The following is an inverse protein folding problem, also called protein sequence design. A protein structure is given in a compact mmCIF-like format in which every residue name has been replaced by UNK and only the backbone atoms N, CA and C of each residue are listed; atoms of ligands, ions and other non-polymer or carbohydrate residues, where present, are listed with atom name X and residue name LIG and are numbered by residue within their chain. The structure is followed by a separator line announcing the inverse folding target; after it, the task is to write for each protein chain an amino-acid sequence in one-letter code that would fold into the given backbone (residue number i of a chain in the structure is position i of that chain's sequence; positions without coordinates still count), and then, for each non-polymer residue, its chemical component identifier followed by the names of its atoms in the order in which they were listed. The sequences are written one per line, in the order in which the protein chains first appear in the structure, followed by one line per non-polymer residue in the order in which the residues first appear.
data_IF_521454287643
#
_entry.id   IF_521454287643
#
_cell.length_a   1.000
_cell.length_b   1.000
_cell.length_c   1.000
_cell.angle_alpha   90.00
_cell.angle_beta   90.00
_cell.angle_gamma   90.00
#
_symmetry.space_group_name_H-M   'P 1'
#
loop_
_entity.id
_entity.type
_entity.pdbx_description
1 polymer ?
#
# COMPACT_ATOMS: atom_id res chain seq x y z
N UNK A 1 22.29 -9.78 -2.27
CA UNK A 1 20.69 -9.94 -2.65
C UNK A 1 20.29 -8.68 -1.79
N UNK A 2 20.35 -8.35 -0.57
CA UNK A 2 19.56 -7.65 0.31
C UNK A 2 19.58 -5.82 -0.19
N UNK A 3 20.83 -5.52 -0.05
CA UNK A 3 22.01 -4.56 -0.24
C UNK A 3 21.40 -3.59 -2.03
N UNK A 4 21.10 -5.28 -2.81
CA UNK A 4 20.34 -4.63 -4.28
C UNK A 4 18.89 -4.73 -4.08
N UNK A 5 18.60 -5.22 -3.07
CA UNK A 5 16.63 -4.73 -2.64
C UNK A 5 16.65 -3.62 -2.27
N UNK A 6 17.83 -3.03 -1.29
CA UNK A 6 17.79 -1.23 -0.67
C UNK A 6 17.78 -0.64 -1.57
N UNK A 7 18.45 -1.06 -3.02
CA UNK A 7 18.85 0.09 -3.71
C UNK A 7 17.22 0.24 -4.98
N UNK A 8 16.30 -0.39 -5.15
CA UNK A 8 15.23 -0.49 -5.89
C UNK A 8 14.21 0.43 -5.19
N UNK A 9 14.45 2.14 -5.16
CA UNK A 9 13.62 2.58 -4.66
C UNK A 9 12.66 2.63 -5.20
N UNK A 10 12.83 3.62 -6.52
CA UNK A 10 11.32 3.90 -7.34
C UNK A 10 10.07 2.10 -7.30
N UNK A 11 11.07 0.86 -7.38
CA UNK A 11 10.00 -0.14 -7.14
C UNK A 11 9.71 0.03 -5.49
N UNK A 12 9.86 0.53 -4.26
CA UNK A 12 9.34 0.71 -3.12
C UNK A 12 8.51 1.46 -3.02
N UNK A 13 8.34 2.50 -3.76
CA UNK A 13 7.47 3.65 -3.98
C UNK A 13 6.34 3.38 -4.62
N UNK A 14 6.84 2.41 -5.72
CA UNK A 14 5.47 2.15 -6.73
C UNK A 14 4.11 0.58 -5.66
N UNK A 15 5.07 -0.23 -5.27
CA UNK A 15 4.74 -0.81 -4.31
C UNK A 15 3.87 -0.26 -3.28
N UNK A 16 4.60 0.46 -2.46
CA UNK A 16 3.63 1.81 -1.52
C UNK A 16 2.54 2.18 -1.98
N UNK A 17 2.26 2.65 -3.09
CA UNK A 17 1.66 3.50 -4.04
C UNK A 17 0.40 2.55 -3.80
N UNK A 18 0.73 1.10 -4.91
CA UNK A 18 -0.45 0.54 -4.73
C UNK A 18 -0.92 0.19 -3.47
N UNK A 19 -0.39 -0.34 -1.93
CA UNK A 19 -1.11 -0.62 -0.79
C UNK A 19 -1.80 0.88 -0.53
N UNK A 20 -1.50 2.05 -1.23
CA UNK A 20 -2.08 3.17 -0.38
C UNK A 20 -3.55 3.25 -1.08
N UNK A 21 -3.29 2.71 -2.59
CA UNK A 21 -4.82 3.00 -3.40
C UNK A 21 -5.69 1.78 -3.12
N UNK A 22 -4.89 0.54 -3.19
CA UNK A 22 -5.91 -0.83 -3.19
C UNK A 22 -5.07 -1.48 -2.04
N UNK A 23 -5.21 -0.97 -0.89
CA UNK A 23 -5.04 -1.62 -0.09
C UNK A 23 -6.24 -2.42 0.56
N UNK A 24 -6.09 -3.89 0.94
CA UNK A 24 -6.94 -5.17 0.92
C UNK A 24 -7.33 -5.20 1.89
N UNK A 25 -7.07 -4.03 3.12
CA UNK A 25 -7.49 -4.37 4.45
C UNK A 25 -8.59 -3.37 4.48
N UNK A 26 -9.66 -4.33 4.82
CA UNK A 26 -11.14 -3.07 5.67
C UNK A 26 -10.52 -4.00 7.13
N UNK A 27 -10.35 -3.41 8.23
CA UNK A 27 -9.82 -2.79 9.76
C UNK A 27 -11.03 -2.31 10.15
N UNK A 28 -11.53 -3.07 11.33
CA UNK A 28 -12.46 -2.29 12.29
C UNK A 28 -11.77 -2.04 12.93
N UNK A 29 -11.74 -0.89 13.47
CA UNK A 29 -11.39 -0.39 15.46
C UNK A 29 -12.01 -0.08 16.26
N UNK A 30 -11.80 -0.67 17.06
CA UNK A 30 -11.92 0.48 18.38
C UNK A 30 -10.91 1.41 18.49
N UNK A 31 -10.93 2.39 18.79
CA UNK A 31 -10.05 3.32 19.16
C UNK A 31 -10.05 3.18 20.85
N UNK A 32 -9.45 2.59 21.12
CA UNK A 32 -9.13 2.78 22.46
C UNK A 32 -7.98 3.01 23.23
N UNK A 33 -8.29 4.59 23.61
CA UNK A 33 -7.50 5.78 24.62
C UNK A 33 -8.19 7.09 25.31
N UNK A 34 -9.96 6.85 24.57
CA UNK A 34 -10.44 7.83 24.86
C UNK A 34 -11.79 6.85 25.87
N UNK A 35 -12.08 7.62 27.24
CA UNK A 35 -13.09 6.30 28.08
C UNK A 35 -14.88 6.83 27.65
N UNK A 36 -14.71 7.01 25.79
CA UNK A 36 -16.30 6.95 25.47
C UNK A 36 -16.68 5.77 24.92
N UNK A 37 -17.34 5.12 24.69
CA UNK A 37 -17.84 3.89 24.01
C UNK A 37 -18.27 4.09 23.09
N UNK A 38 -17.40 4.85 22.11
CA UNK A 38 -17.59 5.10 20.71
C UNK A 38 -16.40 3.99 19.66
N UNK A 39 -17.66 3.00 19.12
CA UNK A 39 -15.76 2.51 18.24
C UNK A 39 -16.28 3.06 16.64
N UNK A 40 -14.78 3.85 16.75
CA UNK A 40 -15.01 4.63 15.28
C UNK A 40 -14.47 3.79 14.77
N UNK A 41 -15.33 3.79 13.40
CA UNK A 41 -14.53 3.14 11.93
C UNK A 41 -13.70 3.36 11.41
N UNK A 42 -12.49 3.13 11.61
CA UNK A 42 -11.10 3.21 10.33
C UNK A 42 -11.32 2.77 9.35
N UNK A 43 -11.60 3.31 8.45
CA UNK A 43 -11.86 2.20 6.81
C UNK A 43 -10.25 3.08 6.19
N UNK A 44 -9.39 1.97 6.65
CA UNK A 44 -7.61 2.19 5.96
C UNK A 44 -7.79 2.67 3.96
N UNK A 45 -8.62 2.28 3.61
CA UNK A 45 -8.79 2.26 2.25
C UNK A 45 -9.19 3.55 1.73
N UNK A 46 -10.49 4.13 2.61
CA UNK A 46 -10.50 5.75 2.18
C UNK A 46 -9.77 6.40 2.39
N UNK A 47 -8.62 6.24 3.72
CA UNK A 47 -7.43 7.11 4.23
C UNK A 47 -6.71 7.18 2.98
N UNK A 48 -6.26 6.06 2.36
CA UNK A 48 -5.63 5.97 1.63
C UNK A 48 -5.87 7.29 0.34
N UNK A 49 -7.09 7.34 -0.25
CA UNK A 49 -8.04 7.73 -1.18
C UNK A 49 -8.33 9.60 -0.17
N UNK A 50 -7.86 9.94 0.63
CA UNK A 50 -8.65 11.43 1.27
C UNK A 50 -7.58 12.29 0.49
N UNK A 51 -8.17 13.38 -0.39
CA UNK A 51 -7.51 14.51 -0.60
C UNK A 51 -7.41 15.51 0.27
N UNK A 52 -7.69 15.22 1.70
CA UNK A 52 -7.25 15.70 2.58
C UNK A 52 -5.96 15.41 2.98
N UNK A 53 -5.13 14.49 2.84
CA UNK A 53 -4.13 13.60 3.20
C UNK A 53 -3.17 13.77 1.83
N UNK A 54 -3.81 13.53 0.62
CA UNK A 54 -2.92 13.46 -0.19
C UNK A 54 -2.92 14.36 -1.73
N UNK A 55 -3.68 15.39 -1.57
CA UNK A 55 -4.06 16.53 -2.19
C UNK A 55 -5.11 16.03 -3.22
N UNK A 56 -5.14 16.91 -4.64
CA UNK A 56 -6.40 16.70 -5.61
C UNK A 56 -6.34 15.19 -5.67
N UNK A 57 -4.99 14.86 -6.15
CA UNK A 57 -4.49 13.65 -6.69
C UNK A 57 -4.47 12.61 -6.63
N UNK A 58 -5.17 12.62 -5.26
CA UNK A 58 -5.43 11.13 -4.10
C UNK A 58 -5.91 10.20 -4.76
N UNK A 59 -6.84 10.28 -6.05
CA UNK A 59 -7.10 8.65 -6.75
C UNK A 59 -5.95 8.30 -7.76
N UNK A 60 -4.68 9.22 -7.99
CA UNK A 60 -3.72 9.06 -9.24
C UNK A 60 -2.84 8.46 -8.47
N UNK A 61 -2.60 7.28 -9.21
CA UNK A 61 -1.66 6.01 -9.03
C UNK A 61 -0.43 7.22 -9.39
N UNK A 62 0.31 7.74 -8.12
CA UNK A 62 1.75 8.39 -8.64
C UNK A 62 3.22 7.99 -7.64
N UNK A 63 3.54 7.33 -7.86
CA UNK A 63 5.09 6.81 -7.21
C UNK A 63 5.78 7.82 -6.42
N UNK A 64 5.95 8.87 -7.75
CA UNK A 64 6.76 10.03 -7.85
C UNK A 64 6.49 11.04 -6.33
N UNK A 65 5.45 10.61 -5.63
CA UNK A 65 5.08 11.51 -4.68
C UNK A 65 6.08 10.86 -3.02
N UNK A 66 6.32 9.74 -3.74
CA UNK A 66 6.97 8.88 -2.37
C UNK A 66 8.32 9.07 -2.41
N UNK A 67 8.64 9.80 -3.21
CA UNK A 67 10.16 9.98 -3.51
C UNK A 67 10.71 11.55 -3.59
N UNK A 68 11.66 11.37 -2.84
CA UNK A 68 12.41 12.63 -2.39
C UNK A 68 13.50 13.70 -3.47
N UNK A 69 13.75 14.69 -3.19
CA UNK A 69 14.81 15.03 -4.51
C UNK A 69 16.03 14.27 -5.03
N UNK A 70 16.63 13.83 -4.07
CA UNK A 70 17.78 13.10 -3.91
C UNK A 70 17.13 11.69 -4.80
N UNK A 71 15.92 11.45 -5.13
CA UNK A 71 15.36 9.86 -5.93
C UNK A 71 15.21 9.07 -4.72
N UNK A 72 15.18 9.10 -3.54
CA UNK A 72 15.35 8.12 -2.32
C UNK A 72 13.56 8.02 -1.88
N UNK A 73 13.58 7.09 -1.18
CA UNK A 73 11.88 6.73 -0.97
C UNK A 73 12.27 7.59 0.68
N UNK A 74 10.68 8.51 0.61
CA UNK A 74 10.26 9.28 1.50
C UNK A 74 9.30 8.15 2.26
N UNK A 75 9.87 8.26 3.43
CA UNK A 75 8.59 7.42 4.25
C UNK A 75 7.57 8.30 4.77
N UNK A 76 6.53 8.03 4.67
CA UNK A 76 5.26 8.70 5.16
C UNK A 76 4.84 8.46 6.85
N UNK A 77 4.23 9.06 8.06
CA UNK A 77 3.80 9.14 8.73
C UNK A 77 2.85 7.54 8.95
N UNK A 78 2.90 6.82 9.42
CA UNK A 78 2.14 5.59 9.72
C UNK A 78 0.69 5.94 10.17
N UNK A 79 0.81 7.05 10.33
CA UNK A 79 -0.61 7.81 11.03
C UNK A 79 -1.47 8.07 8.83
N UNK A 80 -0.19 8.73 8.84
CA UNK A 80 -1.22 8.93 7.04
C UNK A 80 -0.64 7.91 6.12
N UNK A 81 0.10 6.67 6.26
CA UNK A 81 -0.10 5.70 5.29
C UNK A 81 -0.43 4.62 6.14
N UNK A 82 -1.32 4.30 6.42
CA UNK A 82 -2.02 3.24 7.21
C UNK A 82 -1.97 1.70 6.80
N UNK A 83 -1.65 1.69 5.87
CA UNK A 83 -1.24 -0.04 5.35
C UNK A 83 -1.02 -0.83 5.90
N UNK A 84 0.00 -0.96 7.15
CA UNK A 84 0.17 -1.70 7.55
C UNK A 84 0.46 -1.47 9.27
N UNK A 85 -1.37 -0.71 9.48
CA UNK A 85 -1.77 -0.11 10.84
C UNK A 85 -0.74 1.08 11.38
N UNK A 86 -1.01 1.52 12.95
CA UNK A 86 0.06 2.18 13.29
C UNK A 86 0.29 2.02 15.17
N UNK A 87 1.37 2.47 15.81
CA UNK A 87 1.37 2.57 16.69
C UNK A 87 1.16 0.62 17.45
N UNK A 88 0.79 0.83 18.64
CA UNK A 88 0.92 -0.61 19.30
C UNK A 88 0.38 -2.02 18.36
N UNK A 89 -0.39 -1.46 17.16
CA UNK A 89 -0.93 -2.71 16.72
C UNK A 89 -0.30 -2.57 15.20
N UNK A 90 0.64 -1.86 14.81
CA UNK A 90 1.59 -2.33 13.80
C UNK A 90 1.75 -3.84 13.62
N UNK A 91 1.54 -3.68 11.87
CA UNK A 91 1.75 -5.17 11.29
C UNK A 91 3.45 -5.28 11.88
N UNK A 92 3.36 -6.94 12.40
CA UNK A 92 4.44 -7.34 13.02
C UNK A 92 5.39 -7.96 11.54
N UNK A 93 4.82 -7.99 10.49
CA UNK A 93 5.29 -8.50 9.13
C UNK A 93 5.65 -7.40 8.31
N UNK A 94 5.31 -6.10 8.75
CA UNK A 94 5.67 -4.93 7.82
C UNK A 94 6.77 -5.02 7.31
N UNK A 95 8.37 -5.59 7.48
CA UNK A 95 9.02 -5.58 6.75
C UNK A 95 9.46 -6.81 5.92
N UNK A 96 8.80 -7.67 6.34
CA UNK A 96 9.01 -9.21 5.91
C UNK A 96 8.30 -9.01 4.55
N UNK A 97 6.86 -8.49 5.06
CA UNK A 97 5.74 -8.35 3.61
C UNK A 97 6.47 -6.94 2.44
N UNK A 98 7.37 -6.32 2.90
CA UNK A 98 8.00 -5.01 2.15
C UNK A 98 9.04 -5.73 1.34
N UNK A 99 9.88 -6.68 1.73
CA UNK A 99 10.77 -7.50 1.13
C UNK A 99 10.14 -8.68 0.19
N UNK A 100 9.32 -9.23 0.98
CA UNK A 100 8.94 -10.30 -0.27
C UNK A 100 7.93 -9.79 -1.50
N UNK A 101 7.41 -8.57 -1.23
CA UNK A 101 6.74 -7.79 -2.46
C UNK A 101 7.98 -6.98 -3.37
N UNK A 102 8.88 -6.72 -2.95
CA UNK A 102 10.13 -6.25 -3.74
C UNK A 102 11.02 -7.54 -4.27
N UNK A 103 11.28 -8.57 -3.91
CA UNK A 103 11.53 -9.74 -4.52
C UNK A 103 10.78 -10.22 -5.67
N UNK A 104 9.57 -10.28 -5.08
CA UNK A 104 8.15 -11.00 -6.18
C UNK A 104 8.25 -10.15 -7.32
N UNK A 105 8.16 -8.46 -7.39
CA UNK A 105 7.62 -7.50 -8.39
C UNK A 105 9.18 -7.86 -9.25
N UNK A 106 10.08 -7.38 -8.41
CA UNK A 106 11.38 -7.69 -9.14
C UNK A 106 11.64 -8.69 -10.09
N UNK A 107 11.19 -9.84 -10.25
CA UNK A 107 11.49 -11.02 -10.75
C UNK A 107 10.76 -11.20 -11.79
N UNK A 108 9.13 -10.60 -11.52
CA UNK A 108 8.18 -10.73 -12.45
C UNK A 108 8.49 -9.62 -13.63
N UNK A 109 8.74 -8.24 -12.97
CA UNK A 109 9.36 -7.44 -14.22
C UNK A 109 10.84 -7.51 -14.47
N UNK A 110 11.29 -8.31 -14.51
CA UNK A 110 12.68 -9.06 -14.73
C UNK A 110 12.87 -10.05 -15.89
N UNK A 111 11.71 -11.01 -15.82
CA UNK A 111 11.60 -12.09 -16.63
C UNK A 111 10.40 -11.96 -17.39
N UNK A 112 9.54 -10.98 -16.81
CA UNK A 112 7.69 -11.02 -18.04
C UNK A 112 8.14 -9.56 -18.51
N UNK A 113 7.37 -9.19 -19.78
CA UNK A 113 6.54 -8.13 -19.97
C UNK A 113 4.75 -7.94 -19.83
N UNK A 114 4.19 -7.52 -19.25
CA UNK A 114 3.34 -7.21 -19.15
C UNK A 114 2.16 -6.92 -20.15
N UNK A 115 1.15 -6.94 -20.85
CA UNK A 115 0.58 -6.42 -21.45
C UNK A 115 -1.26 -6.92 -21.12
N UNK A 116 -2.16 -5.90 -21.25
CA UNK A 116 -3.86 -6.27 -20.90
C UNK A 116 -4.31 -7.28 -21.62
N UNK A 117 -5.03 -8.20 -21.62
CA UNK A 117 -5.33 -9.23 -22.20
C UNK A 117 -6.25 -9.00 -23.02
N UNK A 118 -6.90 -7.68 -22.79
CA UNK A 118 -8.47 -7.01 -22.96
C UNK A 118 -7.72 -5.39 -22.77
N UNK A 119 -8.40 -4.56 -23.42
CA UNK A 119 -7.86 -3.10 -23.09
C UNK A 119 -9.50 -2.44 -22.77
N UNK A 120 -10.69 -2.99 -23.20
CA UNK A 120 -11.57 -2.98 -22.78
C UNK A 120 -12.60 -3.36 -21.50
N UNK A 121 -12.03 -4.22 -21.01
CA UNK A 121 -12.00 -4.88 -19.95
C UNK A 121 -12.21 -4.08 -18.78
N UNK A 122 -13.60 -3.44 -18.21
CA UNK A 122 -13.26 -2.67 -16.22
C UNK A 122 -12.64 -4.09 -15.61
N UNK A 123 -11.69 -3.53 -14.80
CA UNK A 123 -11.17 -3.95 -13.73
C UNK A 123 -11.93 -3.28 -12.61
N UNK A 124 -12.72 -4.91 -12.08
CA UNK A 124 -13.58 -4.73 -10.87
C UNK A 124 -12.87 -5.36 -9.36
N UNK A 125 -13.03 -4.44 -8.52
CA UNK A 125 -12.52 -5.15 -7.02
C UNK A 125 -13.37 -6.43 -6.76
N UNK A 126 -12.75 -7.34 -6.23
CA UNK A 126 -13.53 -8.47 -5.48
C UNK A 126 -13.24 -8.68 -4.27
N UNK A 127 -13.86 -8.13 -3.14
CA UNK A 127 -13.63 -8.42 -1.96
C UNK A 127 -13.66 -9.84 -1.19
N UNK A 128 -12.52 -10.44 -0.79
CA UNK A 128 -12.03 -12.13 -0.74
C UNK A 128 -11.42 -12.00 0.23
N UNK A 129 -11.62 -12.49 1.63
CA UNK A 129 -10.64 -13.42 2.40
C UNK A 129 -9.70 -13.86 1.95
N UNK A 130 -10.32 -15.29 1.22
CA UNK A 130 -9.46 -16.14 0.46
C UNK A 130 -9.61 -16.65 -1.18
N UNK A 131 -8.45 -16.53 -1.68
CA UNK A 131 -8.23 -16.47 -2.99
C UNK A 131 -8.67 -17.96 -3.34
N UNK A 132 -10.05 -18.60 -3.96
CA UNK A 132 -10.25 -19.66 -4.65
C UNK A 132 -9.19 -20.06 -5.60
N UNK A 133 -8.24 -21.04 -5.66
CA UNK A 133 -7.64 -21.55 -7.08
C UNK A 133 -8.46 -22.69 -7.55
N UNK A 134 -9.21 -22.61 -8.42
CA UNK A 134 -9.59 -23.44 -8.91
C UNK A 134 -8.08 -24.15 -9.92
#
# INVERSE_FOLDING_TARGET
MEESLEKLQYLHAALSEILRIGSPLLVRHPVGWVQRGQGDLVVYIAMGRMESFWGDDAQVFRPERLIDEEGMYRHESPFKFTAFQTGQRICMGKQFARKQMKIFAAVLLRYFRFELSEKSKEINYRTMITLHIN
#
